data_IF_066909947617
#
_entry.id   IF_066909947617
#
_cell.length_a   1.000
_cell.length_b   1.000
_cell.length_c   1.000
_cell.angle_alpha   90.00
_cell.angle_beta   90.00
_cell.angle_gamma   90.00
#
_symmetry.space_group_name_H-M   'P 1'
#
loop_
_entity.id
_entity.type
_entity.pdbx_description
1 polymer ?
#
# COMPACT_ATOMS: atom_id res chain seq x y z
N UNK A 1 13.67 21.20 -0.56
CA UNK A 1 14.33 20.11 -0.27
C UNK A 1 12.95 19.21 -0.35
N UNK A 2 12.01 19.57 0.12
CA UNK A 2 10.83 18.57 -0.13
C UNK A 2 10.85 18.05 -1.24
N UNK A 3 11.29 17.98 -2.44
CA UNK A 3 11.24 17.56 -4.02
C UNK A 3 11.63 16.03 -4.02
N UNK A 4 12.86 15.95 -2.77
CA UNK A 4 13.79 15.00 -2.82
C UNK A 4 13.43 13.95 -1.57
N UNK A 5 12.31 14.15 -0.94
CA UNK A 5 12.04 13.53 0.22
C UNK A 5 11.08 13.10 -0.42
N UNK A 6 9.84 13.95 -1.58
CA UNK A 6 8.79 13.27 -2.21
C UNK A 6 9.23 12.29 -2.57
N UNK A 7 10.55 12.33 -4.11
CA UNK A 7 11.02 11.41 -4.65
C UNK A 7 11.11 10.40 -4.00
N UNK A 8 12.24 10.29 -3.46
CA UNK A 8 12.47 8.59 -2.70
C UNK A 8 10.90 8.42 -2.08
N UNK A 9 10.27 8.99 -1.37
CA UNK A 9 9.75 8.10 -0.36
C UNK A 9 8.65 7.76 -1.46
N UNK A 10 8.26 8.12 -2.80
CA UNK A 10 7.66 7.26 -3.83
C UNK A 10 8.42 6.20 -4.33
N UNK A 11 9.46 6.57 -4.73
CA UNK A 11 10.52 5.53 -5.49
C UNK A 11 10.56 4.03 -4.41
N UNK A 12 10.98 4.47 -2.93
CA UNK A 12 10.87 3.23 -2.10
C UNK A 12 9.32 2.78 -1.54
N UNK A 13 8.13 3.60 -1.77
CA UNK A 13 6.60 2.90 -1.91
C UNK A 13 5.99 2.57 -2.84
N UNK A 14 7.19 2.50 -4.27
CA UNK A 14 6.43 1.83 -5.17
C UNK A 14 7.34 0.38 -5.12
N UNK A 15 8.95 0.51 -4.37
CA UNK A 15 9.96 -1.04 -4.00
C UNK A 15 8.90 -2.38 -3.38
N UNK A 16 8.01 -1.47 -1.93
CA UNK A 16 7.48 -2.47 -1.18
C UNK A 16 5.94 -2.56 -1.75
N UNK A 17 5.45 -1.85 -2.55
CA UNK A 17 4.24 -2.31 -3.34
C UNK A 17 4.94 -3.28 -4.45
N UNK A 18 5.63 -3.77 -5.00
CA UNK A 18 6.15 -4.48 -5.55
C UNK A 18 6.39 -5.95 -4.95
N UNK A 19 6.91 -5.48 -3.80
CA UNK A 19 7.23 -7.09 -2.45
C UNK A 19 6.36 -7.37 -2.19
N UNK A 20 5.29 -6.26 -1.53
CA UNK A 20 3.93 -7.08 -0.70
C UNK A 20 2.75 -6.68 -1.13
N UNK A 21 2.66 -6.24 -2.43
CA UNK A 21 1.60 -6.58 -3.28
C UNK A 21 0.81 -7.63 -3.62
N UNK A 22 1.40 -9.10 -3.72
CA UNK A 22 1.28 -10.02 -4.05
C UNK A 22 0.71 -10.67 -2.51
N UNK A 23 1.46 -10.92 -1.44
CA UNK A 23 1.42 -11.21 -0.22
C UNK A 23 -0.01 -10.52 0.02
N UNK A 24 -0.13 -8.79 0.25
CA UNK A 24 -1.26 -8.53 0.88
C UNK A 24 -2.34 -8.89 0.05
N UNK A 25 -2.21 -9.29 -1.22
CA UNK A 25 -3.69 -9.99 -1.67
C UNK A 25 -3.65 -11.11 -1.62
N UNK A 26 -2.44 -12.16 -1.15
CA UNK A 26 -2.75 -13.69 -1.11
C UNK A 26 -3.70 -13.64 0.55
N UNK A 27 -3.12 -12.71 1.02
CA UNK A 27 -3.89 -12.45 2.60
C UNK A 27 -5.50 -12.27 2.67
N UNK A 28 -5.75 -11.13 1.93
CA UNK A 28 -7.16 -10.03 1.91
C UNK A 28 -7.92 -10.81 0.90
N UNK A 29 -7.67 -11.58 0.09
CA UNK A 29 -8.35 -12.02 -1.25
C UNK A 29 -9.80 -12.60 -0.78
N UNK A 30 -9.12 -14.18 0.36
CA UNK A 30 -10.18 -14.81 0.45
C UNK A 30 -11.27 -14.01 1.53
N UNK A 31 -11.20 -12.84 1.65
CA UNK A 31 -12.32 -12.06 2.59
C UNK A 31 -12.78 -11.53 1.67
N UNK A 32 -12.18 -11.04 0.41
CA UNK A 32 -13.21 -10.06 -0.36
C UNK A 32 -13.68 -10.83 -1.20
N UNK A 33 -13.74 -11.94 -1.75
CA UNK A 33 -14.28 -13.11 -1.80
C UNK A 33 -15.42 -13.54 -1.90
N UNK A 34 -15.12 -14.12 -0.15
CA UNK A 34 -16.18 -14.65 0.87
C UNK A 34 -17.35 -13.70 1.02
N UNK A 35 -16.86 -12.14 1.01
CA UNK A 35 -18.12 -11.33 0.60
C UNK A 35 -18.61 -10.97 -0.25
N UNK A 36 -18.27 -11.22 -1.43
CA UNK A 36 -18.65 -11.15 -2.59
C UNK A 36 -19.73 -12.35 -3.28
N UNK A 37 -19.44 -13.22 -2.45
CA UNK A 37 -20.43 -14.48 -3.13
C UNK A 37 -21.62 -14.71 -2.18
N UNK A 38 -21.54 -13.39 -1.02
CA UNK A 38 -22.90 -13.92 -0.44
C UNK A 38 -23.98 -12.77 -1.14
N UNK A 39 -23.96 -11.89 -1.97
CA UNK A 39 -24.26 -11.02 -2.90
C UNK A 39 -24.19 -10.59 -4.63
N UNK A 40 -23.45 -11.26 -5.26
CA UNK A 40 -23.33 -11.75 -6.52
C UNK A 40 -23.03 -13.24 -6.69
N UNK A 41 -23.35 -13.26 -8.65
CA UNK A 41 -23.28 -14.78 -9.35
C UNK A 41 -21.89 -15.07 -9.51
N UNK A 42 -21.35 -16.30 -9.74
CA UNK A 42 -19.74 -16.98 -10.30
C UNK A 42 -19.18 -16.04 -10.89
N UNK A 43 -20.12 -15.73 -11.61
CA UNK A 43 -18.60 -14.88 -12.66
C UNK A 43 -18.26 -13.68 -11.90
N UNK A 44 -19.30 -12.84 -11.21
CA UNK A 44 -19.22 -11.17 -11.03
C UNK A 44 -17.67 -11.89 -9.80
N UNK A 45 -18.42 -12.86 -9.21
CA UNK A 45 -17.06 -12.77 -7.85
C UNK A 45 -15.74 -13.15 -8.21
N UNK A 46 -15.37 -14.00 -9.64
CA UNK A 46 -14.01 -14.27 -10.15
C UNK A 46 -13.43 -12.81 -10.59
N UNK A 47 -14.53 -12.07 -11.46
CA UNK A 47 -13.94 -10.58 -11.80
C UNK A 47 -13.76 -9.72 -10.67
N UNK A 48 -14.32 -9.62 -9.41
CA UNK A 48 -14.40 -9.11 -8.47
C UNK A 48 -12.55 -9.32 -7.81
N UNK A 49 -12.31 -10.56 -8.15
CA UNK A 49 -11.14 -11.44 -7.27
C UNK A 49 -9.82 -10.93 -8.34
N UNK A 50 -10.37 -11.10 -9.64
CA UNK A 50 -8.89 -10.16 -10.64
C UNK A 50 -9.05 -8.66 -10.06
N UNK A 51 -9.72 -8.22 -9.87
CA UNK A 51 -10.00 -6.64 -9.79
C UNK A 51 -9.45 -6.42 -8.17
N UNK A 52 -9.57 -7.24 -7.32
CA UNK A 52 -8.86 -6.81 -5.96
C UNK A 52 -7.34 -7.29 -6.09
N UNK A 53 -7.08 -8.05 -7.46
CA UNK A 53 -5.60 -8.70 -7.03
C UNK A 53 -4.78 -7.56 -8.09
N UNK A 54 -5.19 -6.35 -8.61
CA UNK A 54 -5.18 -5.65 -9.25
C UNK A 54 -4.46 -4.05 -8.77
N UNK A 55 -5.93 -3.94 -7.84
CA UNK A 55 -5.84 -3.16 -6.78
C UNK A 55 -5.02 -3.33 -5.60
N UNK A 56 -4.71 -4.24 -4.95
CA UNK A 56 -3.75 -4.74 -3.90
C UNK A 56 -2.48 -3.67 -4.47
N UNK A 57 -1.93 -3.96 -5.21
CA UNK A 57 -0.89 -2.78 -5.47
C UNK A 57 -0.91 -1.39 -4.99
N UNK A 58 -2.10 -0.66 -5.53
CA UNK A 58 -2.01 0.80 -5.30
C UNK A 58 -2.56 1.22 -3.98
N UNK A 59 -3.23 -0.03 -3.63
CA UNK A 59 -3.27 0.17 -1.85
C UNK A 59 -1.93 0.07 -0.94
N UNK A 60 -1.61 -0.99 -1.00
CA UNK A 60 0.33 -0.83 -0.71
C UNK A 60 1.09 -0.19 -0.93
N UNK A 61 1.04 0.83 -2.21
CA UNK A 61 1.88 1.65 -2.29
C UNK A 61 1.34 3.08 -1.80
N UNK A 62 0.18 3.63 -1.47
CA UNK A 62 0.02 4.36 -0.99
C UNK A 62 0.41 4.57 0.38
N UNK A 63 -0.17 3.18 1.33
CA UNK A 63 0.13 3.20 2.43
C UNK A 63 1.67 2.81 2.82
N UNK A 64 2.52 2.84 1.91
CA UNK A 64 4.22 2.72 2.25
C UNK A 64 4.52 3.99 1.97
N UNK A 65 3.96 4.83 1.15
CA UNK A 65 4.19 6.32 0.88
C UNK A 65 4.13 6.69 2.17
N UNK A 66 2.92 7.19 2.65
CA UNK A 66 2.46 7.86 3.71
C UNK A 66 3.18 7.23 4.77
N UNK A 67 3.75 6.28 5.60
CA UNK A 67 4.69 5.82 6.30
C UNK A 67 5.68 6.33 6.27
N UNK A 68 6.45 6.29 5.01
CA UNK A 68 7.70 6.76 4.65
C UNK A 68 7.77 8.03 5.25
N UNK A 69 6.73 8.72 4.43
CA UNK A 69 6.85 10.14 3.97
C UNK A 69 6.69 10.70 6.02
N UNK A 70 6.12 9.74 6.78
CA UNK A 70 5.99 10.27 8.45
C UNK A 70 7.08 10.02 9.38
N UNK A 71 7.39 8.57 8.48
CA UNK A 71 9.13 7.99 8.77
C UNK A 71 10.35 9.44 8.73
N UNK A 72 10.08 9.93 7.71
CA UNK A 72 11.20 10.66 7.55
C UNK A 72 11.14 12.25 7.97
N UNK A 73 9.84 12.51 8.17
CA UNK A 73 9.16 13.78 9.18
C UNK A 73 9.81 13.77 10.35
N UNK A 74 9.26 12.38 11.12
CA UNK A 74 9.53 12.14 12.48
C UNK A 74 11.44 12.26 12.71
N UNK A 75 12.05 11.48 12.03
CA UNK A 75 13.37 11.51 12.05
C UNK A 75 14.11 12.62 11.67
N UNK A 76 13.32 13.80 10.91
CA UNK A 76 13.69 14.99 10.91
C UNK A 76 13.56 15.52 11.68
N UNK A 77 12.18 15.85 12.84
CA UNK A 77 11.56 16.23 14.17
C UNK A 77 12.77 16.12 15.06
N UNK A 78 12.75 14.75 15.65
CA UNK A 78 14.19 14.23 16.15
C UNK A 78 15.69 14.61 16.07
N UNK A 79 16.49 14.66 14.89
CA UNK A 79 17.68 15.24 14.48
C UNK A 79 17.56 16.75 15.13
N UNK A 80 16.44 17.58 14.81
CA UNK A 80 16.87 19.25 15.30
C UNK A 80 16.41 19.31 16.47
N UNK A 81 15.54 18.40 17.21
CA UNK A 81 15.45 18.33 18.82
C UNK A 81 16.84 18.06 19.55
N UNK A 82 17.70 17.16 19.08
CA UNK A 82 18.86 16.83 19.10
C UNK A 82 20.06 18.04 19.29
N UNK A 83 20.05 18.61 18.76
CA UNK A 83 20.85 20.24 18.78
C UNK A 83 20.41 21.35 18.72
N UNK A 84 19.29 21.16 20.22
CA UNK A 84 18.95 22.37 20.52
C UNK A 84 18.74 21.85 22.41
#
# INVERSE_FOLDING_TARGET
MDDIKGGFATTAAAMVAILLGSPFNAVTAPYVIAMAERSYSPEVVDLIGIAWMILAYPFVFFAARASILAALTAAGVYIAYRFI
#
